data_IF_756288867576
#
_entry.id   IF_756288867576
#
_cell.length_a   1.000
_cell.length_b   1.000
_cell.length_c   1.000
_cell.angle_alpha   90.00
_cell.angle_beta   90.00
_cell.angle_gamma   90.00
#
_symmetry.space_group_name_H-M   'P 1'
#
loop_
_entity.id
_entity.type
_entity.pdbx_description
1 polymer ?
#
# COMPACT_ATOMS: atom_id res chain seq x y z
N UNK A 1 43.39 -45.37 -16.75
CA UNK A 1 43.45 -46.21 -15.75
C UNK A 1 45.02 -45.09 -14.52
N UNK A 2 44.82 -45.52 -13.54
CA UNK A 2 44.29 -46.26 -12.65
C UNK A 2 43.70 -45.39 -11.36
N UNK A 3 43.12 -46.29 -10.19
CA UNK A 3 42.48 -45.47 -9.00
C UNK A 3 43.35 -45.67 -7.96
N UNK A 4 43.94 -45.02 -7.50
CA UNK A 4 44.98 -44.93 -5.99
C UNK A 4 45.49 -43.51 -5.35
N UNK A 5 44.58 -42.60 -5.52
CA UNK A 5 44.81 -41.56 -4.57
C UNK A 5 43.55 -41.26 -3.78
N UNK A 6 43.26 -42.49 -3.90
CA UNK A 6 41.81 -42.58 -2.37
C UNK A 6 42.72 -43.17 -1.27
N UNK A 7 42.70 -42.64 -0.37
CA UNK A 7 43.33 -43.88 0.94
C UNK A 7 44.76 -42.55 1.19
N UNK A 8 45.21 -41.72 1.25
CA UNK A 8 46.27 -40.99 1.74
C UNK A 8 45.57 -39.36 2.79
N UNK A 9 44.75 -39.19 2.75
CA UNK A 9 44.14 -37.80 3.02
C UNK A 9 43.14 -38.18 3.99
N UNK A 10 42.94 -39.20 4.76
CA UNK A 10 42.08 -39.78 5.97
C UNK A 10 42.85 -39.51 7.18
N UNK A 11 44.47 -39.38 7.12
CA UNK A 11 44.97 -39.26 7.89
C UNK A 11 45.55 -37.75 8.73
N UNK A 12 45.23 -36.88 7.82
CA UNK A 12 45.46 -35.38 8.10
C UNK A 12 44.82 -34.49 8.65
N UNK A 13 43.69 -35.09 8.84
CA UNK A 13 42.57 -34.16 10.02
C UNK A 13 42.49 -34.50 11.17
N UNK A 14 42.87 -35.49 11.61
CA UNK A 14 42.72 -36.29 13.32
C UNK A 14 43.53 -35.47 14.26
N UNK A 15 44.38 -34.71 13.69
CA UNK A 15 45.40 -34.16 14.47
C UNK A 15 44.97 -32.34 15.15
N UNK A 16 44.08 -31.60 14.91
CA UNK A 16 43.67 -30.50 14.97
C UNK A 16 42.85 -30.35 15.99
N UNK A 17 42.39 -31.60 16.91
CA UNK A 17 41.54 -31.95 18.22
C UNK A 17 42.54 -31.46 19.03
N UNK A 18 43.26 -31.34 19.19
CA UNK A 18 44.21 -31.31 20.99
C UNK A 18 44.87 -29.63 21.44
N UNK A 19 44.40 -29.18 20.53
CA UNK A 19 44.56 -27.82 21.57
C UNK A 19 44.04 -26.56 21.11
N UNK A 20 43.00 -26.32 22.46
CA UNK A 20 42.12 -24.85 22.51
C UNK A 20 41.61 -24.94 23.42
N UNK A 21 41.75 -25.68 25.01
CA UNK A 21 41.06 -25.74 26.07
C UNK A 21 41.96 -24.39 26.87
N UNK A 22 41.26 -23.04 26.55
CA UNK A 22 41.63 -22.36 27.52
C UNK A 22 40.09 -21.56 27.62
N UNK A 23 39.52 -22.03 28.90
CA UNK A 23 38.68 -20.97 30.10
C UNK A 23 38.31 -19.62 29.50
N UNK A 24 36.75 -19.56 29.08
CA UNK A 24 35.88 -18.46 29.29
C UNK A 24 34.99 -18.79 30.35
N UNK A 25 34.85 -18.30 31.33
CA UNK A 25 33.60 -18.46 32.32
C UNK A 25 32.25 -18.18 31.79
N UNK A 26 31.65 -18.72 31.90
CA UNK A 26 30.29 -18.22 31.58
C UNK A 26 29.47 -17.43 31.88
N UNK A 27 28.74 -16.10 31.73
CA UNK A 27 27.18 -15.57 32.38
C UNK A 27 26.03 -16.26 31.86
N UNK A 28 25.46 -16.97 32.81
CA UNK A 28 24.65 -17.75 32.82
C UNK A 28 23.27 -16.21 32.53
N UNK A 29 23.08 -15.40 30.93
CA UNK A 29 21.75 -14.80 30.84
C UNK A 29 20.83 -15.48 30.41
N UNK A 30 19.26 -15.94 30.96
CA UNK A 30 18.30 -15.89 30.56
C UNK A 30 17.92 -16.23 28.70
N UNK A 31 17.83 -17.18 28.17
CA UNK A 31 17.32 -17.15 27.22
C UNK A 31 15.48 -16.55 27.42
N UNK A 32 15.81 -15.42 27.30
CA UNK A 32 13.91 -14.43 27.03
C UNK A 32 13.51 -15.19 25.48
N UNK A 33 12.24 -16.21 25.74
CA UNK A 33 11.88 -16.29 24.63
C UNK A 33 11.42 -15.34 24.22
N UNK A 34 11.71 -14.79 22.73
CA UNK A 34 11.10 -13.84 21.77
C UNK A 34 9.36 -14.11 21.74
N UNK A 35 8.52 -13.91 22.45
CA UNK A 35 7.31 -13.85 22.04
C UNK A 35 7.02 -12.25 21.22
N UNK A 36 7.18 -12.52 20.17
CA UNK A 36 6.76 -11.67 19.35
C UNK A 36 5.48 -11.34 19.27
N UNK A 37 4.87 -10.78 20.46
CA UNK A 37 3.31 -10.67 20.56
C UNK A 37 2.98 -9.74 19.41
N UNK A 38 1.80 -9.87 18.66
CA UNK A 38 1.33 -9.60 17.14
C UNK A 38 0.66 -8.25 17.54
N UNK A 39 1.71 -6.96 17.34
CA UNK A 39 0.97 -5.26 17.94
C UNK A 39 0.49 -5.04 16.79
N UNK A 40 0.12 -6.04 15.34
CA UNK A 40 -0.88 -5.25 14.28
C UNK A 40 -2.31 -4.95 14.49
N UNK A 41 -2.81 -4.75 15.38
CA UNK A 41 -4.07 -4.46 15.38
C UNK A 41 -4.42 -2.80 15.38
N UNK A 42 -3.77 -2.20 16.23
CA UNK A 42 -3.28 -0.98 16.60
C UNK A 42 -2.97 0.31 15.99
N UNK A 43 -2.64 0.04 14.94
CA UNK A 43 -1.85 0.94 13.72
C UNK A 43 -3.00 1.03 12.45
N UNK A 44 -3.21 -0.46 12.17
CA UNK A 44 -4.31 -0.50 11.46
C UNK A 44 -5.93 0.55 11.43
N UNK A 45 -5.94 0.00 12.39
CA UNK A 45 -7.64 0.85 13.59
C UNK A 45 -6.79 2.46 13.29
N UNK A 46 -5.76 3.13 13.30
CA UNK A 46 -5.06 4.50 13.55
C UNK A 46 -4.92 4.71 12.33
N UNK A 47 -4.94 3.75 11.41
CA UNK A 47 -4.88 4.73 10.01
C UNK A 47 -5.99 4.45 9.39
N UNK A 48 -6.93 3.82 9.61
CA UNK A 48 -8.05 3.61 9.00
C UNK A 48 -8.97 5.27 9.36
N UNK A 49 -8.62 5.85 11.16
CA UNK A 49 -9.61 6.50 11.55
C UNK A 49 -8.82 7.97 10.85
N UNK A 50 -7.58 7.86 10.49
CA UNK A 50 -7.27 9.25 9.82
C UNK A 50 -7.33 9.49 8.46
N UNK A 51 -7.84 8.19 7.88
CA UNK A 51 -7.90 8.26 6.31
C UNK A 51 -9.42 8.22 5.87
N UNK A 52 -10.27 7.85 7.04
CA UNK A 52 -11.45 8.19 7.06
C UNK A 52 -12.00 9.51 6.80
N UNK A 53 -13.39 9.70 6.18
CA UNK A 53 -14.01 11.12 6.40
C UNK A 53 -14.66 11.78 4.71
N UNK A 54 -14.64 12.84 4.62
CA UNK A 54 -15.11 13.60 3.35
C UNK A 54 -13.80 13.95 2.49
N UNK A 55 -13.41 13.42 1.44
CA UNK A 55 -12.58 14.08 0.65
C UNK A 55 -13.46 15.01 -0.62
N UNK A 56 -13.21 15.59 -1.08
CA UNK A 56 -13.34 17.15 -2.04
C UNK A 56 -12.61 16.84 -3.26
N UNK A 57 -13.45 17.35 -4.00
CA UNK A 57 -12.25 17.03 -5.52
C UNK A 57 -12.24 18.57 -5.48
N UNK A 58 -10.57 18.98 -6.20
CA UNK A 58 -9.84 20.21 -6.30
C UNK A 58 -9.15 20.92 -7.54
N UNK A 59 -9.16 19.66 -7.79
CA UNK A 59 -8.04 19.78 -9.69
C UNK A 59 -8.46 18.83 -10.55
N UNK A 60 -8.88 18.64 -11.59
CA UNK A 60 -8.98 18.26 -12.81
C UNK A 60 -8.16 18.19 -13.69
N UNK A 61 -7.34 16.77 -13.92
CA UNK A 61 -6.48 17.22 -14.98
C UNK A 61 -6.91 16.36 -16.62
N UNK A 62 -6.19 16.96 -17.64
CA UNK A 62 -6.44 16.15 -19.06
C UNK A 62 -5.29 15.90 -19.38
N UNK A 63 -4.78 15.23 -20.24
CA UNK A 63 -3.32 15.17 -20.74
C UNK A 63 -2.58 16.10 -20.69
N UNK A 64 -2.21 16.03 -18.91
CA UNK A 64 -1.46 16.55 -18.48
C UNK A 64 -1.41 18.08 -17.73
N UNK A 65 -2.54 18.75 -18.43
CA UNK A 65 -3.13 19.97 -18.44
C UNK A 65 -3.95 20.08 -17.03
N UNK A 66 -4.01 21.16 -16.66
CA UNK A 66 -5.24 21.36 -15.69
C UNK A 66 -6.78 21.92 -16.51
N UNK A 67 -7.84 21.75 -15.97
CA UNK A 67 -9.04 21.44 -16.60
C UNK A 67 -9.70 22.47 -15.67
N UNK A 68 -10.28 23.43 -15.52
CA UNK A 68 -11.49 23.75 -15.32
C UNK A 68 -13.23 23.39 -15.08
N UNK A 69 -13.40 22.84 -13.64
CA UNK A 69 -14.55 22.27 -13.32
C UNK A 69 -15.70 22.50 -13.99
N UNK A 70 -15.98 24.05 -14.13
CA UNK A 70 -17.37 24.74 -14.46
C UNK A 70 -17.50 24.56 -16.40
N UNK A 71 -16.64 23.67 -16.62
CA UNK A 71 -16.52 23.18 -18.66
C UNK A 71 -17.23 21.40 -17.95
N UNK A 72 -17.24 21.03 -16.86
CA UNK A 72 -18.34 19.44 -16.51
C UNK A 72 -19.18 19.57 -16.01
N UNK A 73 -19.93 18.80 -17.09
CA UNK A 73 -21.50 18.82 -17.29
C UNK A 73 -21.50 17.58 -16.16
N UNK A 74 -20.37 16.58 -16.17
CA UNK A 74 -20.64 15.02 -14.97
C UNK A 74 -19.32 14.71 -14.77
N UNK A 75 -19.20 14.64 -13.32
CA UNK A 75 -17.62 14.20 -12.86
C UNK A 75 -17.79 14.29 -11.49
N UNK A 76 -16.79 13.36 -11.14
CA UNK A 76 -16.93 12.95 -9.59
C UNK A 76 -16.48 14.42 -8.53
N UNK A 77 -17.15 14.84 -7.71
CA UNK A 77 -16.66 15.49 -7.02
C UNK A 77 -16.71 15.53 -5.37
N UNK A 78 -16.99 14.53 -4.63
CA UNK A 78 -16.46 14.25 -3.42
C UNK A 78 -16.27 12.78 -3.39
N UNK A 79 -15.46 12.14 -2.26
CA UNK A 79 -15.12 10.88 -2.38
C UNK A 79 -15.44 10.63 -0.57
N UNK A 80 -16.32 9.81 0.21
CA UNK A 80 -16.64 9.59 0.96
C UNK A 80 -15.86 8.12 1.27
N UNK A 81 -14.85 8.08 2.89
CA UNK A 81 -14.48 6.97 3.24
C UNK A 81 -14.81 6.63 4.90
N UNK A 82 -15.81 5.44 4.54
CA UNK A 82 -16.72 5.42 6.03
C UNK A 82 -15.49 4.22 6.74
N UNK A 83 -15.44 4.62 8.24
CA UNK A 83 -14.46 3.73 9.14
C UNK A 83 -14.76 2.35 8.70
N UNK A 84 -16.09 1.89 8.37
CA UNK A 84 -16.28 0.26 8.33
C UNK A 84 -15.27 -0.50 6.92
N UNK A 85 -14.57 0.22 6.45
CA UNK A 85 -14.29 -0.10 5.11
C UNK A 85 -15.04 -0.09 3.72
N UNK A 86 -16.30 0.85 3.93
CA UNK A 86 -16.91 0.92 2.66
C UNK A 86 -16.80 2.51 2.28
N UNK A 87 -16.93 2.60 1.28
CA UNK A 87 -16.80 3.92 0.09
C UNK A 87 -17.50 4.49 -0.52
N UNK A 88 -17.84 5.89 -0.57
CA UNK A 88 -18.84 6.50 -1.57
C UNK A 88 -18.08 7.51 -2.45
N UNK A 89 -18.21 7.29 -3.78
CA UNK A 89 -17.78 8.25 -4.93
C UNK A 89 -19.27 9.28 -5.23
N UNK A 90 -18.98 10.50 -4.88
CA UNK A 90 -20.15 11.31 -5.51
C UNK A 90 -19.95 11.99 -7.20
N UNK A 91 -20.86 11.36 -7.77
CA UNK A 91 -21.12 12.43 -9.12
C UNK A 91 -21.96 13.22 -9.20
N UNK A 92 -21.50 14.35 -10.12
CA UNK A 92 -22.49 15.26 -10.32
C UNK A 92 -22.87 14.77 -11.25
N UNK A 93 -24.33 14.98 -11.83
CA UNK A 93 -25.12 14.35 -13.27
C UNK A 93 -24.74 12.90 -13.42
N UNK A 94 -24.56 12.21 -12.52
CA UNK A 94 -24.61 10.93 -12.46
C UNK A 94 -24.70 10.13 -11.31
N UNK A 95 -24.83 8.81 -11.37
CA UNK A 95 -25.10 7.67 -10.14
C UNK A 95 -23.82 7.52 -9.36
N UNK A 96 -24.12 7.48 -8.04
CA UNK A 96 -22.64 7.50 -7.10
C UNK A 96 -22.36 6.10 -7.32
N UNK A 97 -21.12 5.97 -7.14
CA UNK A 97 -20.15 4.41 -6.98
C UNK A 97 -19.64 4.38 -5.70
N UNK A 98 -20.38 3.03 -5.40
CA UNK A 98 -19.77 2.45 -3.87
C UNK A 98 -18.45 1.33 -4.38
N UNK A 99 -17.45 1.19 -3.48
CA UNK A 99 -16.45 0.38 -3.71
C UNK A 99 -16.00 0.17 -2.10
N UNK A 100 -15.10 -0.63 -2.27
CA UNK A 100 -14.58 -1.07 -0.60
C UNK A 100 -13.14 -0.43 -0.41
N UNK A 101 -12.65 0.24 0.63
CA UNK A 101 -11.81 0.80 1.11
C UNK A 101 -10.55 0.15 2.01
N UNK A 102 -9.29 -0.01 2.10
CA UNK A 102 -8.28 -0.48 3.40
C UNK A 102 -7.72 0.19 3.86
N UNK A 103 -7.27 0.43 4.54
CA UNK A 103 -5.47 1.33 4.75
C UNK A 103 -4.68 -0.15 6.10
N UNK A 104 -3.65 -0.08 5.61
CA UNK A 104 -2.86 -0.98 6.40
C UNK A 104 -1.46 -0.70 6.15
N UNK A 105 -0.30 -0.81 7.35
CA UNK A 105 0.96 -0.01 7.29
C UNK A 105 0.91 1.37 6.64
N UNK A 106 0.12 2.39 6.68
CA UNK A 106 0.23 3.45 5.85
C UNK A 106 -0.06 3.28 4.25
N UNK A 107 -0.73 1.91 3.77
CA UNK A 107 -1.01 1.98 2.20
C UNK A 107 -2.63 1.77 2.28
N UNK A 108 -3.19 2.99 1.38
CA UNK A 108 -4.59 2.76 1.00
C UNK A 108 -4.36 1.70 -0.26
N UNK A 109 -5.50 0.80 0.20
CA UNK A 109 -5.97 0.09 -1.45
C UNK A 109 -7.54 0.24 -1.31
N UNK A 110 -8.03 0.17 -2.48
CA UNK A 110 -9.23 0.50 -3.63
C UNK A 110 -9.80 -0.56 -4.20
N UNK A 111 -11.12 -1.18 -3.79
CA UNK A 111 -11.28 -1.93 -4.87
C UNK A 111 -13.21 -2.13 -4.94
N UNK A 112 -13.48 -2.56 -6.44
CA UNK A 112 -14.86 -1.46 -7.11
C UNK A 112 -14.41 -2.29 -8.51
N UNK A 113 -15.76 -2.56 -9.49
CA UNK A 113 -15.77 -3.17 -11.01
C UNK A 113 -15.45 -1.46 -11.50
N UNK A 114 -15.74 -0.45 -11.27
CA UNK A 114 -15.53 0.85 -12.14
C UNK A 114 -15.15 1.76 -12.24
N UNK A 115 -14.22 1.56 -11.02
CA UNK A 115 -13.48 3.16 -10.41
C UNK A 115 -11.54 2.79 -10.57
N UNK A 116 -11.09 3.32 -10.89
CA UNK A 116 -9.64 3.39 -10.59
C UNK A 116 -9.30 4.51 -9.78
N UNK A 117 -9.36 4.07 -8.23
CA UNK A 117 -8.93 4.86 -7.73
C UNK A 117 -7.41 5.10 -6.31
N UNK A 118 -6.67 5.70 -6.15
CA UNK A 118 -5.25 5.43 -5.74
C UNK A 118 -5.03 6.58 -4.78
N UNK A 119 -4.41 6.24 -4.01
CA UNK A 119 -3.41 7.09 -3.32
C UNK A 119 -2.24 7.41 -3.57
N UNK A 120 -1.78 8.38 -4.27
CA UNK A 120 -0.19 9.31 -4.38
C UNK A 120 0.47 9.60 -3.64
N UNK A 121 2.03 9.54 -3.57
CA UNK A 121 2.74 10.13 -3.25
C UNK A 121 2.84 11.47 -2.43
N UNK A 122 1.72 12.22 -2.84
CA UNK A 122 1.75 13.40 -2.13
C UNK A 122 0.45 13.69 -1.02
N UNK A 123 -0.22 12.59 -1.11
CA UNK A 123 -1.33 12.26 0.23
C UNK A 123 -2.61 12.78 -0.60
N UNK A 124 -2.86 12.84 -1.77
CA UNK A 124 -4.12 13.13 -2.83
C UNK A 124 -4.51 12.08 -3.17
N UNK A 125 -6.04 11.58 -2.30
CA UNK A 125 -6.49 10.34 -3.45
C UNK A 125 -6.76 10.90 -4.93
N UNK A 126 -6.62 10.16 -5.69
CA UNK A 126 -7.02 10.33 -7.29
C UNK A 126 -7.65 9.52 -7.66
N UNK A 127 -8.48 9.83 -8.61
CA UNK A 127 -9.58 8.70 -9.56
C UNK A 127 -8.99 9.45 -10.83
N UNK A 128 -8.83 8.12 -11.75
CA UNK A 128 -9.01 8.22 -13.57
C UNK A 128 -10.58 7.32 -13.97
N UNK A 129 -11.14 8.33 -13.65
CA UNK A 129 -12.87 8.34 -14.73
C UNK A 129 -13.31 9.03 -15.58
N UNK A 130 -13.94 8.59 -16.17
CA UNK A 130 -14.88 9.14 -17.31
C UNK A 130 -15.56 10.59 -16.62
N UNK A 131 -15.45 11.96 -17.51
CA UNK A 131 -16.46 12.89 -17.35
C UNK A 131 -16.75 13.65 -18.59
N UNK A 132 -17.94 14.28 -18.09
CA UNK A 132 -19.14 14.59 -19.67
C UNK A 132 -18.26 16.09 -19.64
N UNK A 133 -18.17 16.43 -21.09
CA UNK A 133 -18.08 18.29 -21.31
C UNK A 133 -18.89 19.38 -21.63
N UNK A 134 -19.32 20.44 -20.90
CA UNK A 134 -20.56 21.21 -21.71
C UNK A 134 -20.57 20.86 -23.24
N UNK A 135 -19.43 21.62 -23.66
CA UNK A 135 -19.20 22.15 -25.51
C UNK A 135 -19.56 21.43 -26.23
N UNK A 136 -19.36 19.67 -26.05
CA UNK A 136 -19.04 18.83 -26.76
C UNK A 136 -20.18 17.48 -26.91
N UNK A 137 -20.36 17.52 -25.15
CA UNK A 137 -21.48 15.95 -25.07
C UNK A 137 -19.94 14.78 -24.99
N UNK A 138 -18.66 15.10 -25.08
CA UNK A 138 -17.77 14.35 -25.34
C UNK A 138 -17.63 13.48 -23.83
N UNK A 139 -17.31 12.05 -24.10
CA UNK A 139 -16.59 11.64 -22.75
C UNK A 139 -15.05 11.80 -22.88
N UNK A 140 -14.68 12.55 -21.55
CA UNK A 140 -12.96 12.19 -21.65
C UNK A 140 -12.52 11.83 -20.64
N UNK A 141 -11.55 10.95 -19.93
CA UNK A 141 -11.07 10.10 -18.88
C UNK A 141 -10.08 11.32 -18.51
N UNK A 142 -10.30 11.26 -17.68
CA UNK A 142 -9.53 12.21 -16.71
C UNK A 142 -8.87 12.14 -15.39
N UNK A 143 -7.53 12.47 -14.41
CA UNK A 143 -7.42 12.63 -13.01
C UNK A 143 -8.17 13.36 -12.54
N UNK A 144 -9.01 13.03 -11.56
CA UNK A 144 -9.73 13.98 -10.57
C UNK A 144 -8.69 13.89 -9.40
N UNK A 145 -8.85 14.69 -8.40
CA UNK A 145 -7.47 14.81 -6.94
C UNK A 145 -8.48 14.97 -6.22
N UNK A 146 -8.14 14.82 -4.90
CA UNK A 146 -9.25 14.80 -3.59
C UNK A 146 -8.30 15.33 -2.48
N UNK A 147 -8.93 16.12 -1.91
CA UNK A 147 -8.46 16.35 -0.28
C UNK A 147 -8.92 16.37 0.64
N UNK A 148 -8.61 15.86 1.58
CA UNK A 148 -9.38 16.33 2.67
C UNK A 148 -10.03 17.62 3.09
#
# INVERSE_FOLDING_TARGET
>A
MSKGAIIAIVVAVLWVIGFCMQKCEEPKKKVEEERIESNNMDDSNNDIKNSSGTWSMFRCQYNGKKYDIGELKSYPKKIVLNEDGTGVMYWEGAKNVNFNWSSDNGYMSFSGTELNIQLNSQGYIVCSCAAIKWDNFGIIWADFFFQK
#
